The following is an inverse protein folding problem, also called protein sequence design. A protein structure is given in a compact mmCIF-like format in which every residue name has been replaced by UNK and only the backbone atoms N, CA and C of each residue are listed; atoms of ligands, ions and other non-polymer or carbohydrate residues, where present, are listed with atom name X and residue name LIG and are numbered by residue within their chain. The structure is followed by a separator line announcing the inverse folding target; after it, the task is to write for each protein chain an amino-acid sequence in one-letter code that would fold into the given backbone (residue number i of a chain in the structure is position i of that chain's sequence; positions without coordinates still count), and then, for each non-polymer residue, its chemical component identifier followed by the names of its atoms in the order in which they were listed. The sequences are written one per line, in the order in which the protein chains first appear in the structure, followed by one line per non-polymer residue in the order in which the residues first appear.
data_IF_023177678296
#
_entry.id   IF_023177678296
#
_cell.length_a   1.000
_cell.length_b   1.000
_cell.length_c   1.000
_cell.angle_alpha   90.00
_cell.angle_beta   90.00
_cell.angle_gamma   90.00
#
_symmetry.space_group_name_H-M   'P 1'
#
loop_
_entity.id
_entity.type
_entity.pdbx_description
1 polymer ?
#
# COMPACT_ATOMS: atom_id res chain seq x y z
N UNK A 1 13.35 -6.43 -17.54
CA UNK A 1 14.20 -6.24 -16.36
C UNK A 1 15.28 -7.68 -16.15
N UNK A 2 14.97 -8.64 -16.40
CA UNK A 2 15.62 -10.04 -15.99
C UNK A 2 17.20 -9.97 -16.82
N UNK A 3 17.26 -9.37 -17.69
CA UNK A 3 18.91 -9.51 -18.08
C UNK A 3 19.79 -8.52 -17.39
N UNK A 4 19.22 -7.76 -16.29
CA UNK A 4 19.89 -6.67 -15.58
C UNK A 4 20.02 -7.39 -14.34
N UNK A 5 19.79 -8.36 -13.64
CA UNK A 5 19.20 -8.74 -12.41
C UNK A 5 19.33 -10.11 -12.05
N UNK A 6 19.39 -10.62 -13.07
CA UNK A 6 19.03 -12.30 -13.07
C UNK A 6 18.20 -13.05 -12.00
N UNK A 7 18.20 -14.30 -11.81
CA UNK A 7 16.55 -14.92 -11.67
C UNK A 7 16.53 -14.56 -10.44
N UNK A 8 17.38 -14.09 -9.38
CA UNK A 8 17.29 -14.66 -8.13
C UNK A 8 16.79 -13.01 -7.22
N UNK A 9 17.08 -11.99 -8.09
CA UNK A 9 16.10 -10.69 -7.79
C UNK A 9 14.27 -10.53 -8.05
N UNK A 10 14.02 -11.58 -7.48
CA UNK A 10 12.39 -11.22 -6.18
C UNK A 10 11.82 -10.15 -6.74
N UNK A 11 12.20 -9.69 -8.09
CA UNK A 11 11.31 -7.78 -7.99
C UNK A 11 10.25 -7.95 -8.76
N UNK A 12 9.35 -9.57 -9.14
CA UNK A 12 8.38 -9.58 -8.84
C UNK A 12 7.23 -9.96 -8.44
N UNK A 13 6.79 -9.19 -7.66
CA UNK A 13 5.89 -9.11 -6.43
C UNK A 13 4.05 -9.99 -7.01
N UNK A 14 4.67 -11.29 -6.91
CA UNK A 14 3.61 -12.37 -7.45
C UNK A 14 3.05 -13.39 -5.93
N UNK A 15 2.36 -13.33 -5.51
CA UNK A 15 2.01 -14.40 -4.06
C UNK A 15 0.58 -14.12 -3.64
N UNK A 16 -0.22 -14.33 -2.73
CA UNK A 16 -1.13 -13.83 -1.75
C UNK A 16 -1.00 -12.44 -1.14
N UNK A 17 -1.90 -11.85 -1.30
CA UNK A 17 -2.14 -10.26 -1.14
C UNK A 17 -1.63 -10.12 0.57
N UNK A 18 -0.99 -11.10 1.31
CA UNK A 18 -0.59 -11.10 2.89
C UNK A 18 0.36 -10.16 2.63
N UNK A 19 1.65 -10.65 1.95
CA UNK A 19 2.75 -9.75 1.79
C UNK A 19 1.75 -7.70 1.42
N UNK A 20 1.03 -7.70 1.03
CA UNK A 20 0.44 -6.40 0.43
C UNK A 20 -0.02 -5.83 1.89
N UNK A 21 -0.50 -5.95 2.83
CA UNK A 21 -1.02 -5.09 4.01
C UNK A 21 -0.35 -3.94 4.41
N UNK A 22 0.48 -3.98 4.54
CA UNK A 22 1.04 -2.61 4.37
C UNK A 22 0.39 -1.43 3.87
N UNK A 23 0.38 -1.56 2.72
CA UNK A 23 -0.11 -1.09 1.47
C UNK A 23 -2.01 -0.78 1.52
N UNK A 24 -2.59 -2.07 1.88
CA UNK A 24 -3.88 -1.72 2.51
C UNK A 24 -4.28 -0.79 3.77
N UNK A 25 -3.51 -1.00 4.88
CA UNK A 25 -3.69 -0.10 5.57
C UNK A 25 -3.28 1.24 5.06
N UNK A 26 -2.69 1.64 4.57
CA UNK A 26 -2.30 3.34 4.23
C UNK A 26 -3.38 3.72 2.92
N UNK A 27 -4.11 2.40 2.28
CA UNK A 27 -5.58 2.20 1.88
C UNK A 27 -5.80 3.21 2.49
N UNK A 28 -6.39 2.18 4.34
CA UNK A 28 -7.85 2.29 4.74
C UNK A 28 -7.55 4.24 5.30
N UNK A 29 -6.14 4.20 5.37
CA UNK A 29 -6.26 5.49 6.12
C UNK A 29 -6.43 6.56 5.06
N UNK A 30 -5.81 6.65 4.08
CA UNK A 30 -6.09 7.36 2.50
C UNK A 30 -7.71 7.67 2.57
N UNK A 31 -8.41 6.36 2.53
CA UNK A 31 -10.08 6.68 2.51
C UNK A 31 -10.65 6.97 3.61
N UNK A 32 -10.29 6.88 4.81
CA UNK A 32 -10.84 7.20 5.81
C UNK A 32 -10.23 8.99 6.28
N UNK A 33 -8.90 9.46 6.04
CA UNK A 33 -8.45 10.25 5.84
C UNK A 33 -8.82 11.55 5.01
N UNK A 34 -8.96 11.18 3.83
CA UNK A 34 -9.52 12.21 2.51
C UNK A 34 -10.50 11.51 1.72
N UNK A 35 -10.28 10.35 1.23
CA UNK A 35 -10.73 10.05 0.03
C UNK A 35 -12.53 10.16 0.67
N UNK A 36 -13.16 9.51 1.58
CA UNK A 36 -14.74 9.53 2.22
C UNK A 36 -14.98 10.74 2.28
N UNK A 37 -14.17 11.90 2.45
CA UNK A 37 -14.78 13.47 2.67
C UNK A 37 -15.21 13.93 0.90
N UNK A 38 -14.35 13.49 -0.10
CA UNK A 38 -14.77 13.87 -1.42
C UNK A 38 -16.07 12.69 -1.77
N UNK A 39 -16.05 11.72 -1.64
CA UNK A 39 -16.76 10.85 -1.79
C UNK A 39 -18.01 11.28 -1.63
N UNK A 40 -18.39 11.60 -0.23
CA UNK A 40 -19.50 12.20 0.46
C UNK A 40 -19.96 13.27 -0.24
N UNK A 41 -19.05 14.26 -0.21
CA UNK A 41 -18.88 15.60 -1.02
C UNK A 41 -19.74 14.61 -2.70
N UNK A 42 -19.00 14.12 -3.78
CA UNK A 42 -19.98 13.92 -4.95
C UNK A 42 -21.41 13.53 -5.22
N UNK A 43 -21.50 12.22 -3.77
CA UNK A 43 -22.58 11.16 -3.66
C UNK A 43 -23.77 12.51 -3.40
N UNK A 44 -23.17 13.56 -2.75
CA UNK A 44 -24.53 14.63 -2.22
C UNK A 44 -24.59 15.59 -3.78
N UNK A 45 -23.59 15.73 -4.05
CA UNK A 45 -24.36 16.62 -6.14
C UNK A 45 -24.91 14.98 -5.99
N UNK A 46 -24.86 14.55 -6.65
CA UNK A 46 -25.90 13.05 -6.93
C UNK A 46 -27.59 13.44 -7.04
N UNK A 47 -27.13 13.30 -5.16
CA UNK A 47 -28.47 13.17 -4.99
C UNK A 47 -29.46 14.65 -4.73
N UNK A 48 -28.69 15.65 -4.60
CA UNK A 48 -29.12 17.16 -4.44
C UNK A 48 -29.13 17.81 -5.40
N UNK A 49 -28.23 17.87 -6.17
CA UNK A 49 -27.64 18.93 -7.24
C UNK A 49 -28.25 18.33 -8.73
N UNK A 50 -28.08 17.29 -9.01
CA UNK A 50 -28.39 16.16 -10.24
C UNK A 50 -27.43 16.20 -10.98
N UNK A 51 -26.08 15.73 -10.71
CA UNK A 51 -24.60 15.48 -11.17
C UNK A 51 -25.06 14.42 -11.17
N UNK A 52 -24.97 13.90 -13.33
CA UNK A 52 -25.02 12.49 -13.57
C UNK A 52 -23.69 12.05 -13.78
N UNK A 53 -23.03 10.74 -13.06
CA UNK A 53 -21.95 10.08 -13.39
C UNK A 53 -22.08 9.87 -14.40
N UNK A 54 -22.78 9.30 -15.50
CA UNK A 54 -22.69 8.55 -16.89
C UNK A 54 -22.65 9.93 -17.91
N UNK A 55 -22.61 11.18 -17.16
CA UNK A 55 -22.64 12.39 -17.96
C UNK A 55 -21.17 12.83 -18.49
N UNK A 56 -20.29 12.80 -19.60
CA UNK A 56 -19.15 13.09 -19.60
C UNK A 56 -18.66 14.06 -19.27
N UNK A 57 -19.82 15.22 -19.83
CA UNK A 57 -20.24 16.30 -19.44
C UNK A 57 -19.71 17.08 -18.21
N UNK A 58 -20.44 16.23 -17.32
CA UNK A 58 -20.37 16.30 -15.84
C UNK A 58 -18.98 16.48 -15.22
N UNK A 59 -18.48 14.65 -16.01
CA UNK A 59 -17.17 14.30 -15.18
C UNK A 59 -16.25 15.80 -15.59
N UNK A 60 -16.17 16.06 -16.85
CA UNK A 60 -15.22 17.14 -17.16
C UNK A 60 -15.34 18.29 -16.42
N UNK A 61 -16.64 18.99 -16.03
CA UNK A 61 -16.83 20.12 -14.99
C UNK A 61 -16.54 20.15 -13.86
N UNK A 62 -16.64 18.30 -13.23
CA UNK A 62 -16.33 18.12 -11.80
C UNK A 62 -14.49 18.25 -11.76
N UNK A 63 -13.66 17.81 -13.06
CA UNK A 63 -12.29 17.68 -13.14
C UNK A 63 -11.99 18.99 -12.86
N UNK A 64 -12.38 19.72 -13.94
CA UNK A 64 -12.67 21.41 -14.00
C UNK A 64 -12.49 22.13 -12.44
N UNK A 65 -13.41 21.99 -12.03
CA UNK A 65 -13.48 22.59 -11.06
C UNK A 65 -12.78 22.37 -9.47
N UNK A 66 -12.99 20.45 -9.09
CA UNK A 66 -12.28 20.26 -8.03
C UNK A 66 -11.25 19.06 -7.79
N UNK A 67 -10.60 19.21 -9.23
CA UNK A 67 -9.25 18.38 -9.40
C UNK A 67 -8.31 18.89 -8.56
N UNK A 68 -8.15 20.07 -9.06
CA UNK A 68 -6.74 21.22 -8.58
C UNK A 68 -7.40 21.06 -7.22
N UNK A 69 -8.55 21.27 -6.67
CA UNK A 69 -8.70 21.17 -4.60
C UNK A 69 -8.52 19.87 -4.14
N UNK A 70 -8.44 18.71 -4.79
CA UNK A 70 -8.71 17.67 -4.53
C UNK A 70 -7.19 17.04 -4.53
N UNK A 71 -6.42 17.47 -5.25
CA UNK A 71 -4.75 17.07 -5.36
C UNK A 71 -4.10 18.03 -4.14
N UNK A 72 -4.71 19.33 -4.09
CA UNK A 72 -4.02 20.23 -2.72
C UNK A 72 -4.53 19.24 -1.65
N UNK A 73 -5.63 18.71 -1.00
CA UNK A 73 -5.90 18.14 0.21
C UNK A 73 -5.60 17.15 -0.02
N UNK A 74 -5.21 16.00 -1.07
CA UNK A 74 -4.24 14.89 -1.24
C UNK A 74 -3.00 14.96 -0.37
N UNK A 75 -2.27 16.49 -1.34
CA UNK A 75 -0.48 16.47 -0.89
C UNK A 75 -0.79 17.29 0.91
N UNK A 76 -2.03 17.79 1.10
CA UNK A 76 -2.02 18.06 2.72
C UNK A 76 -1.97 16.95 3.63
N UNK A 77 -2.90 16.11 3.38
CA UNK A 77 -3.14 14.90 4.31
C UNK A 77 -1.63 13.92 3.73
N UNK A 78 -1.20 13.57 2.82
CA UNK A 78 0.02 13.14 2.78
C UNK A 78 1.65 14.06 3.35
N UNK A 79 1.58 15.18 3.53
CA UNK A 79 2.07 15.84 4.98
C UNK A 79 2.15 15.33 6.01
N UNK A 80 0.47 15.66 6.36
CA UNK A 80 0.18 15.32 7.47
C UNK A 80 0.15 14.05 7.92
N UNK A 81 0.18 13.09 7.50
CA UNK A 81 0.53 11.85 7.20
C UNK A 81 2.25 11.36 7.31
N UNK A 82 3.10 12.23 6.75
CA UNK A 82 4.39 11.78 6.81
C UNK A 82 4.93 12.10 8.43
N UNK A 83 4.06 12.85 9.09
CA UNK A 83 4.49 13.86 10.13
C UNK A 83 3.38 13.04 11.50
N UNK A 84 3.17 12.29 10.87
CA UNK A 84 2.34 11.85 12.30
C UNK A 84 3.11 10.82 13.10
N UNK A 85 3.00 10.48 14.21
CA UNK A 85 3.65 9.16 14.90
C UNK A 85 3.28 7.42 14.90
N UNK A 86 3.90 6.66 14.38
CA UNK A 86 3.47 5.66 14.38
C UNK A 86 4.44 4.97 15.43
N UNK A 87 3.40 3.88 16.00
CA UNK A 87 3.68 3.02 17.20
C UNK A 87 4.71 2.01 16.61
N UNK A 88 5.65 1.90 17.09
CA UNK A 88 6.22 0.28 16.66
C UNK A 88 6.79 -0.43 18.03
N UNK A 89 6.35 -1.55 18.27
CA UNK A 89 6.48 -2.34 18.68
C UNK A 89 7.70 -2.81 19.69
N UNK A 90 8.64 -2.46 18.85
CA UNK A 90 10.08 -2.59 18.80
C UNK A 90 11.04 -1.60 19.17
N UNK A 91 10.11 -0.55 19.37
CA UNK A 91 11.11 0.93 18.90
C UNK A 91 10.04 2.42 19.40
N UNK A 92 11.20 3.08 19.58
CA UNK A 92 10.42 4.79 19.90
C UNK A 92 9.69 5.02 18.88
N UNK A 93 8.29 5.59 19.18
CA UNK A 93 7.50 5.95 18.40
C UNK A 93 8.09 7.28 17.39
N UNK A 94 8.00 7.10 16.23
CA UNK A 94 8.82 8.15 15.25
C UNK A 94 7.72 8.67 14.11
N UNK A 95 7.73 9.43 13.09
CA UNK A 95 7.15 9.85 12.02
C UNK A 95 7.79 8.94 10.74
N UNK A 96 6.82 8.95 9.51
CA UNK A 96 7.28 8.38 8.58
C UNK A 96 8.60 8.82 8.05
N UNK A 97 8.23 10.01 7.63
CA UNK A 97 9.80 10.88 7.69
C UNK A 97 10.26 10.74 8.56
N UNK A 98 10.72 10.68 10.01
CA UNK A 98 11.51 10.71 10.14
C UNK A 98 12.44 9.16 10.31
N UNK A 99 11.37 7.99 10.26
CA UNK A 99 12.01 6.43 9.62
C UNK A 99 12.74 6.99 8.23
N UNK A 100 12.35 7.27 7.55
CA UNK A 100 12.76 7.18 6.12
C UNK A 100 14.14 7.54 6.18
N UNK A 101 14.20 9.42 6.98
CA UNK A 101 15.75 9.97 6.96
C UNK A 101 16.51 9.13 8.23
N UNK A 102 16.09 8.46 9.02
CA UNK A 102 16.96 8.15 9.80
C UNK A 102 17.71 6.48 9.41
N UNK A 103 16.58 6.05 8.24
CA UNK A 103 16.80 4.69 7.83
C UNK A 103 18.05 5.14 6.44
N UNK A 104 17.73 6.00 5.89
CA UNK A 104 18.78 6.70 4.91
C UNK A 104 19.86 6.88 5.19
N UNK A 105 20.27 7.12 6.70
CA UNK A 105 21.67 7.76 7.55
C UNK A 105 22.23 6.36 7.81
N UNK A 106 21.31 5.46 8.53
CA UNK A 106 21.60 4.10 8.72
C UNK A 106 21.73 2.97 7.83
N UNK A 107 21.30 3.43 6.50
CA UNK A 107 21.54 2.06 5.38
C UNK A 107 22.11 2.64 4.35
N UNK A 108 22.35 3.91 4.44
CA UNK A 108 22.71 4.46 2.63
C UNK A 108 21.44 4.65 2.07
N UNK A 109 22.02 5.62 0.54
CA UNK A 109 21.19 5.99 -0.07
C UNK A 109 20.12 5.09 -0.84
N UNK A 110 18.77 5.15 -0.45
CA UNK A 110 17.99 3.99 -1.38
C UNK A 110 17.93 4.73 -2.44
N UNK A 111 18.14 4.08 -3.74
CA UNK A 111 17.51 4.36 -5.24
C UNK A 111 18.23 5.21 -5.88
N UNK A 112 19.83 5.62 -5.44
CA UNK A 112 20.38 6.53 -6.01
C UNK A 112 21.90 5.58 -6.55
N UNK A 113 22.17 4.52 -6.14
CA UNK A 113 23.26 3.78 -6.47
C UNK A 113 22.55 3.27 -7.99
N UNK A 114 24.12 3.87 -9.21
CA UNK A 114 24.32 3.33 -10.46
C UNK A 114 24.89 1.93 -10.16
N UNK A 115 25.85 2.10 -8.84
CA UNK A 115 26.15 0.48 -8.47
C UNK A 115 26.03 0.04 -7.32
N UNK A 116 25.26 -1.01 -7.88
CA UNK A 116 25.67 -1.77 -6.32
C UNK A 116 26.48 -2.51 -5.76
N UNK A 117 27.11 -1.48 -4.37
CA UNK A 117 27.19 -2.34 -3.81
C UNK A 117 26.66 -3.55 -3.25
N UNK A 118 27.03 -4.34 -3.36
CA UNK A 118 25.96 -5.85 -2.77
C UNK A 118 26.05 -5.31 -1.46
N UNK A 119 24.55 -4.89 -1.13
CA UNK A 119 24.16 -5.07 0.44
C UNK A 119 24.62 -5.83 1.06
N UNK A 120 25.02 -5.85 2.35
CA UNK A 120 25.20 -7.23 2.63
C UNK A 120 23.88 -7.87 3.11
N UNK A 121 23.92 -9.05 2.30
CA UNK A 121 22.48 -9.58 2.34
C UNK A 121 22.03 -9.74 4.15
N UNK A 122 21.61 -8.65 4.36
CA UNK A 122 20.49 -9.54 5.76
C UNK A 122 19.93 -10.97 5.15
N UNK A 123 20.56 -11.75 6.28
CA UNK A 123 19.77 -12.86 5.67
C UNK A 123 18.12 -12.97 6.13
N UNK A 124 17.68 -12.51 4.55
CA UNK A 124 15.99 -12.47 4.89
C UNK A 124 15.82 -13.65 5.58
N UNK A 125 15.70 -14.06 6.76
CA UNK A 125 15.51 -15.16 7.36
C UNK A 125 14.45 -15.78 7.03
N UNK A 126 13.51 -15.52 6.59
CA UNK A 126 12.36 -15.62 6.17
C UNK A 126 11.99 -14.82 4.62
N UNK A 127 11.83 -15.03 3.66
CA UNK A 127 11.23 -14.29 2.52
C UNK A 127 10.09 -14.01 2.47
N UNK A 128 9.22 -15.18 2.52
CA UNK A 128 7.65 -15.93 2.56
C UNK A 128 7.21 -14.95 3.75
N UNK A 129 7.60 -14.75 4.69
CA UNK A 129 7.60 -14.03 5.91
C UNK A 129 7.75 -11.98 5.61
N UNK A 130 8.34 -12.14 4.88
CA UNK A 130 9.13 -10.53 4.46
C UNK A 130 7.22 -10.15 3.99
N UNK A 131 7.28 -8.67 4.57
CA UNK A 131 6.21 -7.82 4.53
C UNK A 131 4.50 -7.96 4.76
N UNK A 132 4.99 -9.31 5.55
CA UNK A 132 3.56 -9.35 6.31
C UNK A 132 3.63 -9.29 7.59
N UNK A 133 2.56 -8.32 8.00
CA UNK A 133 2.38 -7.70 9.28
C UNK A 133 1.38 -8.86 9.56
N UNK A 134 1.73 -9.70 10.56
CA UNK A 134 1.49 -10.65 11.16
C UNK A 134 0.32 -10.10 12.21
N UNK A 135 0.51 -8.95 13.31
CA UNK A 135 -0.79 -8.52 13.88
C UNK A 135 -2.14 -7.85 13.30
N UNK A 136 -1.65 -7.34 11.87
CA UNK A 136 -2.99 -6.85 11.26
C UNK A 136 -3.42 -7.94 10.08
N UNK A 137 -3.26 -9.24 9.93
CA UNK A 137 -3.55 -9.94 9.09
C UNK A 137 -4.83 -10.41 9.58
N UNK A 138 -5.06 -10.37 11.27
CA UNK A 138 -6.34 -10.61 12.03
C UNK A 138 -6.83 -9.68 12.06
N UNK A 139 -6.39 -8.24 11.28
CA UNK A 139 -7.71 -7.22 11.46
C UNK A 139 -8.54 -6.89 10.47
N UNK A 140 -9.66 -7.23 11.34
CA UNK A 140 -11.07 -7.63 10.24
C UNK A 140 -11.35 -6.15 9.54
N UNK A 141 -11.26 -5.03 10.11
CA UNK A 141 -11.51 -4.00 9.15
C UNK A 141 -10.76 -3.86 8.01
N UNK A 142 -9.54 -4.39 8.20
CA UNK A 142 -8.22 -4.18 6.92
C UNK A 142 -8.81 -5.26 6.02
N UNK A 143 -9.21 -6.55 5.96
CA UNK A 143 -9.72 -7.77 5.78
C UNK A 143 -10.93 -7.65 5.03
N UNK A 144 -11.78 -6.67 5.75
CA UNK A 144 -13.31 -6.52 4.76
C UNK A 144 -12.79 -5.23 4.25
N UNK A 145 -12.11 -4.40 3.91
CA UNK A 145 -11.73 -3.24 2.98
C UNK A 145 -11.07 -3.60 1.80
N UNK A 146 -10.10 -4.89 2.26
CA UNK A 146 -9.66 -5.55 0.79
C UNK A 146 -10.78 -6.56 0.22
N UNK A 147 -11.34 -6.95 1.07
CA UNK A 147 -12.54 -8.16 0.26
C UNK A 147 -13.64 -6.56 -0.87
N UNK A 148 -13.81 -5.90 0.02
CA UNK A 148 -14.89 -4.88 -0.81
C UNK A 148 -14.03 -4.45 -1.90
N UNK A 149 -12.78 -4.47 -1.93
CA UNK A 149 -12.46 -3.34 -3.02
C UNK A 149 -10.78 -4.75 -4.26
N UNK A 150 -10.96 -5.35 -3.75
CA UNK A 150 -10.03 -6.23 -4.22
C UNK A 150 -10.83 -8.11 -4.76
N UNK A 151 -12.22 -8.34 -4.56
CA UNK A 151 -12.70 -9.51 -4.38
C UNK A 151 -13.03 -10.48 -5.47
N UNK A 152 -12.17 -9.82 -6.66
CA UNK A 152 -12.00 -10.73 -7.77
C UNK A 152 -10.65 -11.72 -8.21
N UNK A 153 -9.84 -11.22 -7.14
CA UNK A 153 -8.49 -12.87 -6.85
C UNK A 153 -9.20 -13.87 -6.43
N UNK A 154 -10.24 -14.32 -6.76
CA UNK A 154 -10.44 -16.22 -6.63
C UNK A 154 -9.53 -16.54 -7.10
N UNK A 155 -8.98 -17.65 -6.10
CA UNK A 155 -7.53 -18.74 -6.67
C UNK A 155 -7.98 -19.39 -7.75
N UNK A 156 -6.69 -19.15 -8.63
CA UNK A 156 -7.48 -19.90 -9.96
C UNK A 156 -6.74 -21.31 -9.35
N UNK A 157 -8.06 -22.48 -9.74
CA UNK A 157 -7.47 -23.37 -10.16
C UNK A 157 -6.41 -23.87 -10.01
N UNK A 158 -6.20 -23.46 -11.18
CA UNK A 158 -4.17 -24.04 -12.02
C UNK A 158 -3.17 -23.16 -11.05
N UNK A 159 -3.08 -22.40 -9.97
CA UNK A 159 -2.45 -21.79 -9.27
C UNK A 159 -2.24 -22.95 -8.18
N UNK A 160 -3.22 -24.16 -7.97
CA UNK A 160 -2.88 -24.93 -6.75
C UNK A 160 -1.37 -26.43 -7.13
N UNK A 161 -1.16 -26.28 -8.72
CA UNK A 161 -0.26 -27.04 -8.68
C UNK A 161 1.32 -26.58 -9.25
N UNK A 162 1.00 -24.38 -8.98
CA UNK A 162 2.34 -23.47 -9.13
C UNK A 162 3.32 -24.23 -7.71
N UNK A 163 4.85 -24.56 -8.41
CA UNK A 163 5.92 -24.68 -7.45
C UNK A 163 6.39 -23.64 -6.20
N UNK A 164 5.37 -22.39 -6.84
CA UNK A 164 5.63 -20.82 -6.39
C UNK A 164 4.30 -20.63 -5.49
N UNK A 165 3.52 -21.10 -5.82
CA UNK A 165 1.89 -21.14 -4.88
C UNK A 165 2.32 -21.23 -3.13
N UNK A 166 2.48 -20.74 -1.99
CA UNK A 166 3.12 -20.93 -1.21
C UNK A 166 1.67 -21.06 -0.25
N UNK A 167 1.78 -22.55 0.32
CA UNK A 167 0.97 -22.91 1.33
C UNK A 167 0.65 -21.70 2.71
N UNK A 168 -0.34 -21.61 2.91
CA UNK A 168 -0.41 -20.13 3.64
C UNK A 168 0.80 -19.86 4.73
N UNK A 169 1.41 -18.14 4.54
CA UNK A 169 2.47 -18.33 5.68
C UNK A 169 2.59 -18.64 7.56
N UNK A 170 2.98 -19.94 7.68
CA UNK A 170 2.72 -20.61 8.75
C UNK A 170 3.79 -19.16 9.52
N UNK A 171 3.69 -18.81 10.84
CA UNK A 171 3.88 -18.10 12.06
C UNK A 171 4.64 -18.62 12.18
N UNK A 172 6.19 -18.50 12.58
CA UNK A 172 7.34 -18.76 13.08
C UNK A 172 7.09 -18.91 14.38
N UNK A 173 7.29 -20.24 15.27
CA UNK A 173 7.46 -20.12 16.60
C UNK A 173 8.21 -19.76 17.68
N UNK A 174 8.13 -18.64 18.03
CA UNK A 174 8.81 -18.55 19.05
C UNK A 174 9.62 -19.22 20.07
#
# INVERSE_FOLDING_TARGET
MEERYGLEYGAYIWGRSVHNIRIERLWCDVTRGFGRKWSNFFLNLEYSCGLRPDLEAHIWLLHHLFLAPINQDARDWARTWNEHKIRLDTERTRSPRDLFFFGMIENGLRGFDSTPEPAEDDDIDDLDAYGIDWEELHNADIMTHHTDHNGDQELNPDDLDNPFSNDGPHRPAV
#
